data_IF_513802005802
#
_entry.id   IF_513802005802
#
_cell.length_a   1.000
_cell.length_b   1.000
_cell.length_c   1.000
_cell.angle_alpha   90.00
_cell.angle_beta   90.00
_cell.angle_gamma   90.00
#
_symmetry.space_group_name_H-M   'P 1'
#
loop_
_entity.id
_entity.type
_entity.pdbx_description
1 polymer ?
#
# COMPACT_ATOMS: atom_id res chain seq x y z
N UNK A 1 22.21 24.35 5.92
CA UNK A 1 21.56 24.77 6.93
C UNK A 1 21.38 23.51 7.47
N UNK A 2 21.62 23.26 9.15
CA UNK A 2 21.26 22.19 9.65
C UNK A 2 19.57 21.93 9.94
N UNK A 3 19.26 20.22 9.58
CA UNK A 3 18.29 20.15 10.01
C UNK A 3 18.01 18.58 9.18
N UNK A 4 18.50 17.65 9.92
CA UNK A 4 19.01 16.40 9.43
C UNK A 4 18.22 15.48 10.31
N UNK A 5 17.59 15.93 11.07
CA UNK A 5 16.56 15.20 11.95
C UNK A 5 15.26 15.24 11.93
N UNK A 6 14.48 14.54 10.65
CA UNK A 6 13.38 14.90 10.24
C UNK A 6 12.70 13.15 10.25
N UNK A 7 11.60 13.19 11.62
CA UNK A 7 11.25 11.83 11.11
C UNK A 7 10.27 11.68 10.04
N UNK A 8 10.08 10.49 9.18
CA UNK A 8 9.41 10.54 8.08
C UNK A 8 8.87 8.99 8.42
N UNK A 9 7.01 9.51 8.33
CA UNK A 9 6.31 8.33 8.62
C UNK A 9 5.65 7.85 7.22
N UNK A 10 5.99 6.47 6.86
CA UNK A 10 5.13 5.75 6.08
C UNK A 10 4.12 4.45 6.08
N UNK A 11 3.30 4.26 5.55
CA UNK A 11 2.24 3.40 5.55
C UNK A 11 2.12 2.65 4.66
N UNK A 12 1.87 1.21 4.38
CA UNK A 12 1.57 -0.05 3.45
C UNK A 12 0.30 -0.80 3.66
N UNK A 13 -0.28 -0.81 3.01
CA UNK A 13 -1.73 -1.63 2.04
C UNK A 13 -0.65 -2.89 2.16
N UNK A 14 -1.08 -4.30 3.10
CA UNK A 14 -0.45 -5.33 2.60
C UNK A 14 -1.39 -6.35 2.14
N UNK A 15 -1.50 -7.35 1.03
CA UNK A 15 -2.50 -8.33 1.00
C UNK A 15 -3.02 -8.62 2.25
N UNK A 16 -3.94 -9.44 1.61
CA UNK A 16 -5.18 -10.40 2.28
C UNK A 16 -3.97 -11.79 2.94
N UNK A 17 -4.14 -12.08 4.32
CA UNK A 17 -3.71 -13.14 4.78
C UNK A 17 -4.72 -14.29 4.69
N UNK A 18 -4.08 -15.63 4.55
CA UNK A 18 -5.30 -16.41 4.35
C UNK A 18 -6.27 -16.44 4.96
N UNK A 19 -6.48 -16.40 6.26
CA UNK A 19 -7.82 -15.97 6.93
C UNK A 19 -8.70 -15.30 6.29
N UNK A 20 -7.94 -13.48 6.08
CA UNK A 20 -8.90 -12.87 5.47
C UNK A 20 -9.77 -12.96 4.27
N UNK A 21 -8.92 -13.78 3.60
CA UNK A 21 -9.03 -14.09 2.18
C UNK A 21 -10.06 -15.81 2.41
N UNK A 22 -10.02 -16.22 2.79
CA UNK A 22 -10.64 -17.24 3.00
C UNK A 22 -12.26 -16.99 3.91
N UNK A 23 -12.34 -16.38 4.53
CA UNK A 23 -13.57 -14.90 5.12
C UNK A 23 -14.03 -14.48 4.20
N UNK A 24 -13.85 -14.24 2.85
CA UNK A 24 -14.08 -13.31 1.62
C UNK A 24 -14.00 -11.71 2.71
N UNK A 25 -13.02 -11.39 3.33
CA UNK A 25 -13.03 -9.78 3.96
C UNK A 25 -12.53 -8.76 2.67
N UNK A 26 -13.69 -8.23 2.44
CA UNK A 26 -13.74 -7.10 1.78
C UNK A 26 -12.60 -5.70 2.02
N UNK A 27 -11.76 -5.20 1.13
CA UNK A 27 -10.79 -3.98 1.57
C UNK A 27 -11.76 -2.92 1.96
N UNK A 28 -11.28 -2.33 3.30
CA UNK A 28 -11.74 -0.97 3.01
C UNK A 28 -10.64 0.51 3.26
N UNK A 29 -9.55 -0.14 2.81
CA UNK A 29 -9.10 1.10 2.72
C UNK A 29 -8.87 1.40 1.18
N UNK A 30 -8.49 2.84 0.82
CA UNK A 30 -8.28 3.33 -0.78
C UNK A 30 -7.07 3.99 -0.27
N UNK A 31 -6.35 4.58 -1.41
CA UNK A 31 -4.92 5.30 -1.57
C UNK A 31 -5.26 5.88 -2.89
N UNK A 32 -4.75 7.03 -2.52
CA UNK A 32 -4.88 8.48 -3.46
C UNK A 32 -3.38 9.09 -3.61
N UNK A 33 -2.22 8.74 -4.52
CA UNK A 33 -0.71 9.52 -3.95
C UNK A 33 -0.50 9.43 -2.45
N UNK A 34 0.14 9.91 -2.01
CA UNK A 34 0.42 9.71 0.24
C UNK A 34 -0.55 9.73 0.68
N UNK A 35 -2.26 9.64 0.43
CA UNK A 35 -2.98 9.63 1.02
C UNK A 35 -3.68 8.49 1.45
N UNK A 36 -4.14 7.83 2.68
CA UNK A 36 -4.81 6.97 2.63
C UNK A 36 -6.14 7.30 3.03
N UNK A 37 -7.23 6.33 3.00
CA UNK A 37 -8.87 6.24 3.22
C UNK A 37 -9.41 5.55 3.61
N UNK A 38 -9.85 5.26 4.80
CA UNK A 38 -10.45 4.09 5.69
C UNK A 38 -12.04 4.65 5.36
N UNK A 39 -12.70 3.34 4.88
CA UNK A 39 -14.14 3.52 5.01
C UNK A 39 -14.92 2.57 5.67
N UNK A 40 -15.66 3.06 6.65
CA UNK A 40 -16.73 1.98 7.56
C UNK A 40 -17.53 0.99 6.12
N UNK A 41 -17.42 0.26 6.27
CA UNK A 41 -18.04 -0.73 5.77
C UNK A 41 -19.88 -1.11 5.74
N UNK A 42 -19.97 -0.07 6.98
CA UNK A 42 -21.14 -0.14 7.26
C UNK A 42 -22.01 1.41 7.04
N UNK A 43 -21.31 2.23 7.10
CA UNK A 43 -21.21 3.88 7.02
C UNK A 43 -20.91 4.23 5.82
N UNK A 44 -21.35 4.06 4.91
CA UNK A 44 -20.15 4.62 3.47
C UNK A 44 -20.14 6.58 3.41
N UNK A 45 -20.89 7.09 4.77
CA UNK A 45 -20.60 8.59 4.95
C UNK A 45 -19.53 8.28 5.69
N UNK A 46 -18.80 7.70 6.28
CA UNK A 46 -17.78 7.91 7.49
C UNK A 46 -16.78 7.14 7.03
N UNK A 47 -16.13 8.04 6.20
CA UNK A 47 -14.51 8.41 5.84
C UNK A 47 -13.55 9.04 6.46
N UNK A 48 -11.88 8.35 7.02
CA UNK A 48 -11.53 9.13 7.22
C UNK A 48 -10.01 8.90 6.89
N UNK A 49 -9.16 10.50 6.05
CA UNK A 49 -8.51 10.19 5.30
C UNK A 49 -7.38 10.59 5.68
N UNK A 50 -6.23 10.09 6.30
CA UNK A 50 -4.57 10.65 6.35
C UNK A 50 -3.58 10.76 5.81
N UNK A 51 -3.01 11.54 5.74
CA UNK A 51 -1.57 11.99 4.80
C UNK A 51 -0.71 11.27 5.84
N UNK A 52 0.58 11.34 4.73
CA UNK A 52 1.74 10.67 5.10
C UNK A 52 3.18 11.12 4.29
N UNK A 53 4.02 10.83 4.36
CA UNK A 53 5.25 11.25 4.02
C UNK A 53 5.49 9.79 2.93
N UNK A 54 5.24 8.63 2.87
CA UNK A 54 4.84 7.85 2.41
C UNK A 54 3.93 6.68 2.41
N UNK A 55 2.97 6.91 1.18
CA UNK A 55 1.93 5.72 1.20
C UNK A 55 2.10 4.30 -0.14
N UNK A 56 2.06 3.32 0.48
CA UNK A 56 2.46 2.22 -0.52
C UNK A 56 1.75 1.14 -0.52
N UNK A 57 1.10 0.63 -1.96
CA UNK A 57 -0.35 -0.31 -2.12
C UNK A 57 0.64 -1.49 -2.33
N UNK A 58 0.48 -2.58 -1.57
CA UNK A 58 0.91 -3.58 -1.94
C UNK A 58 -0.37 -4.66 -1.76
N UNK A 59 -1.77 -4.21 -2.15
CA UNK A 59 -2.53 -4.93 -1.84
C UNK A 59 -3.13 -5.68 -3.01
N UNK A 60 -2.92 -5.64 -4.02
CA UNK A 60 -3.68 -5.91 -5.44
C UNK A 60 -2.16 -5.24 -6.62
N UNK A 61 -2.29 -6.02 -7.53
CA UNK A 61 -2.15 -5.27 -8.69
C UNK A 61 -0.47 -5.32 -9.17
N UNK A 62 0.09 -6.85 -8.26
CA UNK A 62 1.01 -8.05 -8.86
C UNK A 62 0.90 -8.82 -9.24
N UNK A 63 1.70 -9.53 -10.09
CA UNK A 63 1.71 -11.33 -9.96
C UNK A 63 3.15 -11.79 -9.29
N UNK A 64 2.95 -13.39 -9.43
CA UNK A 64 4.43 -14.09 -8.76
C UNK A 64 5.36 -14.31 -9.72
N UNK A 65 6.42 -13.68 -9.94
CA UNK A 65 7.03 -14.44 -10.73
C UNK A 65 7.77 -15.66 -10.83
N UNK A 66 8.86 -15.48 -12.09
CA UNK A 66 9.21 -17.24 -11.63
C UNK A 66 10.38 -17.56 -10.36
N UNK A 67 11.09 -16.59 -10.12
CA UNK A 67 11.66 -16.06 -8.91
C UNK A 67 10.96 -15.94 -7.45
N UNK A 68 9.92 -16.09 -7.81
CA UNK A 68 9.28 -16.27 -6.11
C UNK A 68 8.56 -14.64 -5.74
N UNK A 69 9.29 -13.81 -6.19
CA UNK A 69 8.87 -12.60 -5.74
C UNK A 69 7.77 -11.97 -6.61
N UNK A 70 7.08 -10.60 -5.93
CA UNK A 70 6.01 -10.52 -5.95
C UNK A 70 6.49 -8.65 -7.34
N UNK A 71 6.19 -9.23 -8.32
CA UNK A 71 6.47 -7.79 -9.19
C UNK A 71 4.46 -6.79 -9.69
N UNK A 72 4.93 -5.61 -10.18
CA UNK A 72 3.56 -5.16 -11.01
C UNK A 72 3.34 -5.89 -12.37
N UNK A 73 2.05 -6.23 -12.26
CA UNK A 73 0.93 -6.77 -13.33
C UNK A 73 1.07 -6.05 -14.36
N UNK A 74 1.34 -4.98 -14.11
CA UNK A 74 0.97 -3.44 -15.09
C UNK A 74 2.52 -2.65 -15.20
N UNK A 75 2.43 -2.06 -16.12
CA UNK A 75 4.02 -0.81 -15.87
C UNK A 75 3.78 -0.04 -15.80
N UNK A 76 3.82 0.83 -14.53
CA UNK A 76 3.73 1.78 -13.96
C UNK A 76 1.90 1.81 -13.01
N UNK A 77 1.65 0.33 -12.46
CA UNK A 77 0.65 0.18 -12.03
C UNK A 77 0.91 0.48 -10.05
N UNK A 78 -0.46 0.51 -9.68
CA UNK A 78 -0.31 0.80 -8.50
C UNK A 78 0.81 0.27 -7.23
N UNK A 79 1.38 -1.34 -7.67
CA UNK A 79 1.81 -2.25 -6.94
C UNK A 79 3.40 -1.53 -6.36
N UNK A 80 3.63 -1.20 -5.03
CA UNK A 80 4.60 -1.19 -4.50
C UNK A 80 5.89 -2.38 -4.72
N UNK A 81 6.50 -2.78 -5.47
CA UNK A 81 7.06 -3.56 -5.59
C UNK A 81 7.81 -4.22 -4.09
N UNK A 82 8.45 -5.30 -4.25
CA UNK A 82 9.21 -5.71 -2.97
C UNK A 82 10.86 -5.62 -3.86
N UNK A 83 11.36 -4.95 -4.43
CA UNK A 83 12.54 -4.86 -4.92
C UNK A 83 13.65 -4.20 -3.78
N UNK A 84 14.73 -4.68 -3.71
CA UNK A 84 15.97 -3.86 -2.20
C UNK A 84 16.10 -2.89 -2.71
N UNK A 85 15.60 -2.01 -2.00
CA UNK A 85 16.42 -0.54 -2.24
C UNK A 85 18.01 -0.42 -2.22
N UNK A 86 17.96 -0.39 -4.07
CA UNK A 86 18.54 -0.02 -4.62
C UNK A 86 18.70 0.26 -5.65
N UNK A 87 18.14 1.57 -6.00
CA UNK A 87 18.05 2.54 -7.29
C UNK A 87 17.30 3.83 -7.32
N UNK A 88 17.59 4.37 -5.66
CA UNK A 88 17.35 6.01 -5.92
C UNK A 88 18.86 6.39 -5.05
N UNK A 89 19.23 6.81 -6.04
CA UNK A 89 20.61 7.42 -5.73
C UNK A 89 20.47 9.07 -6.97
#
# INVERSE_FOLDING_TARGET
MHGKDCVKVAVRVRPFNKVSRDAGSRCVVSMASSSITIQDPRDSQNRRSFCFDYAYWSHSGFTRGHSGLYVPEELGGRYADQVSSQATR
#
